data_IF_683823437115
#
_entry.id   IF_683823437115
#
_cell.length_a   1.000
_cell.length_b   1.000
_cell.length_c   1.000
_cell.angle_alpha   90.00
_cell.angle_beta   90.00
_cell.angle_gamma   90.00
#
_symmetry.space_group_name_H-M   'P 1'
#
loop_
_entity.id
_entity.type
_entity.pdbx_description
1 polymer ?
#
# COMPACT_ATOMS: atom_id res chain seq x y z
N UNK A 1 -8.24 -1.75 -9.68
CA UNK A 1 -6.29 -2.36 -9.00
C UNK A 1 -5.82 -2.34 -10.49
N UNK A 2 -4.57 -2.11 -11.00
CA UNK A 2 -3.70 -2.84 -12.67
C UNK A 2 -3.93 -4.06 -12.29
N UNK A 3 -4.00 -4.89 -13.05
CA UNK A 3 -3.34 -6.58 -13.29
C UNK A 3 -2.35 -6.59 -12.53
N UNK A 4 -2.07 -7.45 -11.96
CA UNK A 4 -0.44 -7.53 -11.25
C UNK A 4 -0.50 -7.03 -9.92
N UNK A 5 -1.00 -5.87 -9.25
CA UNK A 5 -0.78 -4.89 -7.80
C UNK A 5 -1.55 -6.33 -7.21
N UNK A 6 -2.11 -6.85 -6.89
CA UNK A 6 -2.64 -8.06 -6.12
C UNK A 6 -1.99 -9.07 -6.03
N UNK A 7 -1.00 -10.10 -6.99
CA UNK A 7 0.04 -10.64 -6.73
C UNK A 7 1.29 -10.48 -6.52
N UNK A 8 1.54 -8.98 -6.79
CA UNK A 8 2.81 -7.85 -5.75
C UNK A 8 2.38 -8.02 -3.94
N UNK A 9 1.74 -7.67 -4.14
CA UNK A 9 1.06 -7.64 -2.38
C UNK A 9 0.58 -8.65 -1.90
N UNK A 10 0.40 -9.77 -2.35
CA UNK A 10 0.03 -11.41 -1.85
C UNK A 10 2.06 -11.65 -1.43
N UNK A 11 2.62 -11.75 -2.55
CA UNK A 11 3.83 -11.88 -2.72
C UNK A 11 4.69 -11.40 -1.27
N UNK A 12 4.90 -10.07 -1.29
CA UNK A 12 5.21 -8.91 -0.13
C UNK A 12 4.95 -9.58 1.41
N UNK A 13 2.80 -9.51 1.42
CA UNK A 13 2.44 -9.95 2.62
C UNK A 13 3.44 -11.45 3.10
N UNK A 14 3.65 -12.89 2.32
CA UNK A 14 4.14 -13.66 2.58
C UNK A 14 5.37 -13.82 2.56
N UNK A 15 5.99 -12.41 2.84
CA UNK A 15 7.66 -11.97 2.58
C UNK A 15 7.88 -11.99 4.04
N UNK A 16 6.68 -10.95 4.57
CA UNK A 16 6.94 -10.49 5.83
C UNK A 16 6.51 -11.26 6.91
N UNK A 17 5.18 -12.15 7.04
CA UNK A 17 4.93 -13.01 7.85
C UNK A 17 5.85 -14.01 7.74
N UNK A 18 6.70 -14.45 6.78
CA UNK A 18 7.70 -15.14 6.93
C UNK A 18 9.27 -14.88 8.28
N UNK A 19 9.02 -13.17 7.65
CA UNK A 19 10.05 -12.59 8.44
C UNK A 19 9.41 -12.53 9.82
N UNK A 20 8.52 -12.89 10.54
CA UNK A 20 7.85 -12.43 11.66
C UNK A 20 8.70 -13.81 12.66
N UNK A 21 9.02 -12.78 13.90
CA UNK A 21 9.88 -13.72 15.02
C UNK A 21 9.05 -13.67 16.36
N UNK A 22 7.81 -14.74 16.51
CA UNK A 22 7.33 -14.86 17.40
C UNK A 22 5.98 -14.70 16.71
N UNK A 23 4.45 -15.19 18.10
CA UNK A 23 3.19 -15.17 17.43
C UNK A 23 2.53 -13.41 16.98
N UNK A 24 2.28 -12.88 16.25
CA UNK A 24 1.90 -11.63 15.38
C UNK A 24 0.56 -12.65 14.48
N UNK A 25 -0.39 -11.52 14.70
CA UNK A 25 -1.63 -11.41 13.66
C UNK A 25 -1.03 -11.61 12.19
N UNK A 26 -1.81 -12.41 11.32
CA UNK A 26 -1.30 -12.58 9.77
C UNK A 26 -1.34 -11.40 9.20
N UNK A 27 -0.60 -11.02 8.14
CA UNK A 27 -0.43 -9.94 7.35
C UNK A 27 -1.12 -10.60 6.01
N UNK A 28 -1.87 -9.44 5.49
CA UNK A 28 -2.44 -9.80 4.24
C UNK A 28 -2.59 -8.46 3.43
N UNK A 29 -3.03 -8.88 1.78
CA UNK A 29 -3.33 -7.69 1.40
C UNK A 29 -4.19 -6.55 1.66
N UNK A 30 -4.98 -6.96 2.09
CA UNK A 30 -5.98 -6.09 3.15
C UNK A 30 -5.39 -5.12 4.09
N UNK A 31 -4.27 -6.20 4.70
CA UNK A 31 -4.02 -5.12 5.81
C UNK A 31 -2.90 -4.31 4.88
N UNK A 32 -1.73 -4.69 3.91
CA UNK A 32 -1.15 -3.88 3.33
C UNK A 32 -2.27 -2.67 2.60
N UNK A 33 -2.85 -3.01 1.76
CA UNK A 33 -4.35 -1.66 1.75
C UNK A 33 -4.13 -1.02 2.94
N UNK A 34 -5.01 -1.17 3.96
CA UNK A 34 -5.11 -0.26 5.24
C UNK A 34 -4.08 0.42 5.13
N UNK A 35 -2.49 -0.03 5.15
CA UNK A 35 -1.55 0.78 5.63
C UNK A 35 -1.74 2.10 4.39
N UNK A 36 -1.42 1.97 3.09
CA UNK A 36 -1.63 2.33 1.85
C UNK A 36 -2.38 3.43 1.92
N UNK A 37 -3.60 2.91 2.15
CA UNK A 37 -5.14 4.15 2.79
C UNK A 37 -4.57 5.43 3.80
N UNK A 38 -3.43 4.70 5.37
CA UNK A 38 -3.60 5.39 6.48
C UNK A 38 -2.24 6.67 6.08
N UNK A 39 -1.30 5.74 4.91
CA UNK A 39 -0.18 6.69 4.08
C UNK A 39 -0.23 7.77 3.34
N UNK A 40 -1.39 7.29 2.48
CA UNK A 40 -2.30 8.30 1.58
C UNK A 40 -3.02 9.94 2.32
N UNK A 41 -3.43 9.19 3.22
CA UNK A 41 -4.79 10.16 3.99
C UNK A 41 -3.53 10.78 5.02
N UNK A 42 -2.16 10.89 5.63
CA UNK A 42 -1.44 11.32 6.04
C UNK A 42 -0.27 12.47 4.96
N UNK A 43 -0.86 12.36 4.04
CA UNK A 43 -0.59 13.18 2.89
C UNK A 43 -2.06 13.99 1.75
N UNK A 44 -2.95 13.87 2.46
CA UNK A 44 -3.54 14.37 1.73
C UNK A 44 -3.43 16.09 1.46
N UNK A 45 -3.59 16.76 2.11
CA UNK A 45 -3.03 18.16 1.98
C UNK A 45 -2.43 18.17 0.69
N UNK A 46 -0.90 17.51 0.30
CA UNK A 46 -0.33 17.32 -0.63
C UNK A 46 -0.67 17.12 -2.09
N UNK A 47 -1.92 15.98 -1.78
CA UNK A 47 -2.27 15.84 -3.30
C UNK A 47 -3.07 16.73 -4.22
N UNK A 48 -2.87 17.29 -5.50
CA UNK A 48 -3.51 18.46 -6.44
C UNK A 48 -3.30 18.06 -7.83
N UNK A 49 -3.83 18.52 -8.34
CA UNK A 49 -4.85 17.99 -9.50
C UNK A 49 -5.95 17.21 -9.95
N UNK A 50 -6.44 17.01 -11.18
CA UNK A 50 -7.59 16.48 -11.16
C UNK A 50 -7.51 14.84 -11.85
N UNK A 51 -6.26 14.59 -12.52
CA UNK A 51 -5.71 13.08 -12.79
C UNK A 51 -5.18 12.38 -12.01
N UNK A 52 -5.47 10.95 -12.26
CA UNK A 52 -4.48 10.24 -11.30
C UNK A 52 -3.41 10.41 -11.29
N UNK A 53 -2.65 10.80 -12.62
CA UNK A 53 -1.25 11.08 -13.18
C UNK A 53 -0.99 12.31 -12.26
N UNK A 54 -1.36 13.17 -11.96
CA UNK A 54 -1.11 14.12 -11.36
C UNK A 54 -1.23 14.44 -9.99
N UNK A 55 -2.34 13.44 -9.29
CA UNK A 55 -2.59 13.01 -7.84
C UNK A 55 -1.06 11.74 -7.53
N UNK A 56 -0.64 11.13 -8.15
CA UNK A 56 0.95 10.52 -8.34
C UNK A 56 1.94 11.68 -8.08
N UNK A 57 2.16 12.46 -9.22
CA UNK A 57 3.29 13.22 -9.27
C UNK A 57 3.02 14.12 -8.17
N UNK A 58 1.92 14.63 -7.29
CA UNK A 58 1.75 15.12 -6.30
C UNK A 58 2.56 14.85 -4.77
N UNK A 59 2.18 13.60 -4.78
CA UNK A 59 2.87 12.96 -3.95
C UNK A 59 4.48 11.88 -3.67
N UNK A 60 4.99 12.16 -5.11
CA UNK A 60 6.13 11.67 -6.02
C UNK A 60 6.40 10.19 -6.21
N UNK A 61 5.11 10.18 -6.66
CA UNK A 61 5.01 8.55 -7.36
C UNK A 61 4.74 8.17 -8.55
#
# INVERSE_FOLDING_TARGET
>A
MREGQIGELTAHARRLNKAKTGPAPRITENTLIRVAIDLLLSRVDELQGTTEADLRRSVGL
#
